data_IF_992896705550
#
_entry.id   IF_992896705550
#
_cell.length_a   1.000
_cell.length_b   1.000
_cell.length_c   1.000
_cell.angle_alpha   90.00
_cell.angle_beta   90.00
_cell.angle_gamma   90.00
#
_symmetry.space_group_name_H-M   'P 1'
#
loop_
_entity.id
_entity.type
_entity.pdbx_description
1 polymer ?
#
# COMPACT_ATOMS: atom_id res chain seq x y z
N UNK A 1 28.28 -17.13 -40.19
CA UNK A 1 27.40 -16.78 -39.66
C UNK A 1 26.69 -17.17 -38.28
N UNK A 2 26.88 -16.89 -37.39
CA UNK A 2 26.49 -17.53 -35.89
C UNK A 2 25.44 -16.01 -35.42
N UNK A 3 24.14 -16.82 -35.84
CA UNK A 3 22.87 -15.73 -35.37
C UNK A 3 23.18 -15.93 -33.89
N UNK A 4 23.35 -14.82 -33.73
CA UNK A 4 23.05 -14.64 -32.04
C UNK A 4 21.06 -14.71 -31.79
N UNK A 5 21.22 -16.18 -30.80
CA UNK A 5 19.94 -16.23 -29.71
C UNK A 5 19.74 -14.76 -29.49
N UNK A 6 17.90 -14.45 -29.63
CA UNK A 6 17.52 -12.84 -28.77
C UNK A 6 17.89 -13.77 -27.17
N UNK A 7 18.48 -12.89 -26.49
CA UNK A 7 18.52 -13.21 -25.12
C UNK A 7 17.04 -13.13 -24.47
N UNK A 8 16.72 -13.80 -24.12
CA UNK A 8 15.15 -13.86 -23.10
C UNK A 8 14.92 -12.44 -22.51
N UNK A 9 14.22 -12.14 -22.46
CA UNK A 9 13.66 -11.17 -21.95
C UNK A 9 14.49 -10.66 -20.21
N UNK A 10 15.15 -10.23 -19.83
CA UNK A 10 15.82 -10.19 -18.48
C UNK A 10 14.34 -9.98 -17.64
N UNK A 11 14.34 -10.62 -16.43
CA UNK A 11 13.50 -10.55 -15.43
C UNK A 11 12.96 -9.39 -14.99
N UNK A 12 11.76 -8.59 -14.69
CA UNK A 12 11.64 -7.36 -14.24
C UNK A 12 12.33 -6.35 -12.84
N UNK A 13 12.81 -8.02 -12.09
CA UNK A 13 13.64 -7.95 -10.93
C UNK A 13 14.83 -6.90 -10.96
N UNK A 14 15.61 -7.69 -12.32
CA UNK A 14 16.97 -7.14 -12.27
C UNK A 14 16.91 -5.88 -13.20
N UNK A 15 16.06 -4.99 -13.56
CA UNK A 15 15.84 -3.76 -14.08
C UNK A 15 15.46 -3.00 -12.97
N UNK A 16 14.75 -3.64 -12.08
CA UNK A 16 13.69 -2.92 -10.57
C UNK A 16 15.06 -2.91 -9.86
N UNK A 17 16.09 -3.28 -10.04
CA UNK A 17 16.99 -3.09 -8.61
C UNK A 17 18.38 -2.64 -9.48
N UNK A 18 18.66 -2.42 -10.63
CA UNK A 18 19.35 -1.64 -11.18
C UNK A 18 18.88 -0.25 -11.24
N UNK A 19 17.79 0.00 -11.18
CA UNK A 19 17.16 1.03 -11.24
C UNK A 19 17.60 1.39 -9.29
N UNK A 20 17.14 0.80 -8.66
CA UNK A 20 17.29 1.59 -7.17
C UNK A 20 18.97 1.47 -6.73
N UNK A 21 19.89 0.53 -7.37
CA UNK A 21 21.04 1.02 -6.86
C UNK A 21 21.71 2.17 -7.76
N UNK A 22 21.05 2.59 -8.40
CA UNK A 22 21.28 4.20 -9.85
C UNK A 22 21.22 5.05 -9.01
N UNK A 23 19.29 4.99 -7.76
CA UNK A 23 19.25 6.56 -7.71
C UNK A 23 19.83 6.37 -5.93
N UNK A 24 20.00 5.25 -4.93
CA UNK A 24 20.73 5.30 -4.36
C UNK A 24 22.01 5.66 -4.30
N UNK A 25 23.01 5.24 -5.75
CA UNK A 25 24.33 6.01 -5.67
C UNK A 25 24.37 7.30 -6.50
N UNK A 26 23.13 8.25 -6.36
CA UNK A 26 23.09 9.23 -6.99
C UNK A 26 23.51 10.57 -5.20
N UNK A 27 22.87 9.86 -4.16
CA UNK A 27 22.96 10.50 -2.86
C UNK A 27 22.04 11.56 -3.08
N UNK A 28 21.16 11.97 -3.61
CA UNK A 28 20.06 13.37 -3.68
C UNK A 28 18.89 12.50 -3.80
N UNK A 29 18.59 11.10 -3.58
CA UNK A 29 17.19 10.49 -3.38
C UNK A 29 16.77 10.78 -2.69
N UNK A 30 15.43 11.67 -3.09
CA UNK A 30 13.85 12.30 -2.43
C UNK A 30 13.64 11.00 -2.11
N UNK A 31 11.84 10.61 -0.99
CA UNK A 31 11.50 9.98 -0.76
C UNK A 31 10.62 9.42 -1.80
N UNK A 32 10.67 10.35 -2.76
CA UNK A 32 9.96 9.71 -4.06
C UNK A 32 10.52 9.14 -5.36
N UNK A 33 11.81 8.81 -5.10
CA UNK A 33 12.89 8.66 -6.31
C UNK A 33 12.78 7.10 -6.31
N UNK A 34 12.28 6.28 -5.49
CA UNK A 34 12.19 4.91 -5.66
C UNK A 34 10.92 4.39 -5.80
N UNK A 35 10.07 5.27 -5.64
CA UNK A 35 8.61 4.99 -6.09
C UNK A 35 8.03 5.01 -7.33
N UNK A 36 8.59 5.43 -8.78
CA UNK A 36 8.51 4.97 -9.69
C UNK A 36 8.86 3.48 -10.28
N UNK A 37 10.27 3.19 -9.55
CA UNK A 37 10.51 1.85 -9.74
C UNK A 37 9.70 0.81 -9.04
N UNK A 38 9.21 0.93 -7.76
CA UNK A 38 7.97 -0.24 -7.83
C UNK A 38 7.12 -0.07 -7.94
N UNK A 39 6.44 1.06 -8.56
CA UNK A 39 5.39 1.23 -9.57
C UNK A 39 5.34 0.42 -10.71
N UNK A 40 6.09 0.39 -11.53
CA UNK A 40 6.91 -0.57 -12.94
C UNK A 40 7.31 -2.14 -12.23
N UNK A 41 7.81 -2.03 -10.99
CA UNK A 41 7.46 -3.33 -10.95
C UNK A 41 6.23 -4.59 -10.64
N UNK A 42 5.67 -3.84 -10.04
CA UNK A 42 4.39 -3.85 -9.45
C UNK A 42 3.90 -4.09 -11.07
N UNK A 43 3.15 -3.30 -11.62
CA UNK A 43 2.49 -3.31 -13.01
C UNK A 43 3.15 -4.37 -14.13
N UNK A 44 4.23 -4.64 -14.21
CA UNK A 44 4.42 -5.90 -14.89
C UNK A 44 3.92 -6.96 -14.27
N UNK A 45 3.47 -7.13 -13.53
CA UNK A 45 3.35 -8.66 -12.94
C UNK A 45 2.25 -8.63 -13.42
N UNK A 46 1.33 -8.00 -14.20
CA UNK A 46 -0.08 -8.66 -14.74
C UNK A 46 -0.32 -7.63 -16.14
N UNK A 47 -1.22 -8.05 -17.30
CA UNK A 47 -1.76 -6.63 -18.41
C UNK A 47 -2.86 -6.92 -16.86
N UNK A 48 -3.20 -5.28 -17.43
CA UNK A 48 -3.94 -5.07 -16.63
C UNK A 48 -4.06 -4.10 -15.16
N UNK A 49 -2.96 -4.55 -14.70
CA UNK A 49 -2.61 -4.11 -13.45
C UNK A 49 -2.28 -2.21 -13.21
N UNK A 50 -2.47 -1.46 -12.07
CA UNK A 50 -2.39 -0.46 -12.30
C UNK A 50 -1.94 -0.01 -10.49
N UNK A 51 -0.45 0.54 -10.34
CA UNK A 51 -0.21 0.59 -8.92
C UNK A 51 -0.12 2.18 -8.97
N UNK A 52 -1.57 2.47 -7.96
CA UNK A 52 -1.79 4.44 -8.53
C UNK A 52 -1.05 4.90 -6.95
N UNK A 53 0.03 5.79 -7.19
CA UNK A 53 0.41 6.32 -6.34
C UNK A 53 -0.10 8.01 -5.59
N UNK A 54 -0.80 7.65 -4.33
CA UNK A 54 -1.29 9.15 -4.20
C UNK A 54 -0.35 9.98 -3.22
N UNK A 55 -0.80 11.12 -4.33
CA UNK A 55 0.81 12.18 -3.64
C UNK A 55 0.41 12.54 -2.33
N UNK A 56 1.30 12.60 -1.95
CA UNK A 56 1.43 12.86 0.14
C UNK A 56 0.91 14.36 0.37
N UNK A 57 -0.39 15.12 -0.28
CA UNK A 57 -0.85 16.36 0.37
C UNK A 57 0.03 16.27 1.44
N UNK A 58 0.16 17.43 2.96
CA UNK A 58 0.78 17.75 4.38
C UNK A 58 -0.24 17.28 4.80
N UNK A 59 -1.34 16.63 4.49
CA UNK A 59 -2.68 16.32 5.27
C UNK A 59 -2.79 14.86 4.98
N UNK A 60 -2.16 13.89 4.92
CA UNK A 60 -2.27 12.81 4.39
C UNK A 60 -1.46 11.83 5.23
N UNK A 61 -0.95 11.88 6.37
CA UNK A 61 -0.28 11.02 7.01
C UNK A 61 -0.92 9.34 7.42
N UNK A 62 -2.55 8.92 6.66
CA UNK A 62 -3.00 8.31 6.80
C UNK A 62 -3.46 7.16 5.63
N UNK A 63 -3.00 8.07 4.50
CA UNK A 63 -3.03 7.05 3.44
C UNK A 63 -1.99 6.24 3.40
N UNK A 64 -2.56 4.38 2.80
CA UNK A 64 -1.50 3.73 2.12
C UNK A 64 -0.74 4.32 0.80
N UNK A 65 0.70 4.04 0.73
CA UNK A 65 1.02 4.86 -0.56
C UNK A 65 1.21 4.53 -2.20
N UNK A 66 0.53 3.68 -1.92
CA UNK A 66 -0.53 2.81 -3.46
C UNK A 66 -1.49 1.63 -3.02
N UNK A 67 -2.32 2.30 -4.21
CA UNK A 67 -3.35 1.23 -4.10
C UNK A 67 -3.25 0.35 -5.37
N UNK A 68 -3.22 -0.95 -5.86
CA UNK A 68 -3.44 -1.82 -6.54
C UNK A 68 -4.68 -2.38 -6.98
N UNK A 69 -4.96 -1.74 -8.45
CA UNK A 69 -5.61 -2.48 -8.87
C UNK A 69 -5.72 -3.25 -11.01
N UNK A 70 -6.63 -4.05 -10.55
CA UNK A 70 -6.79 -4.84 -11.91
C UNK A 70 -7.64 -4.54 -12.45
N UNK A 71 -7.95 -3.55 -13.28
CA UNK A 71 -9.24 -3.11 -13.92
C UNK A 71 -9.92 -1.72 -12.83
N UNK A 72 -11.43 -2.62 -12.12
CA UNK A 72 -11.96 -1.65 -11.47
C UNK A 72 -11.70 -2.26 -10.01
N UNK A 73 -11.42 -3.08 -10.03
CA UNK A 73 -10.76 -4.29 -8.65
C UNK A 73 -10.17 -3.83 -7.98
N UNK A 74 -9.91 -3.44 -6.53
CA UNK A 74 -8.45 -3.27 -5.77
C UNK A 74 -8.25 -4.73 -5.18
N UNK A 75 -6.40 -4.48 -5.88
CA UNK A 75 -5.85 -6.15 -5.23
C UNK A 75 -5.64 -6.56 -4.03
N UNK A 76 -4.92 -4.87 -3.76
CA UNK A 76 -4.84 -4.50 -1.98
C UNK A 76 -3.97 -3.40 -2.39
N UNK A 77 -3.26 -3.11 -0.91
CA UNK A 77 -2.57 -2.01 -0.77
C UNK A 77 -1.30 -2.23 -0.63
N UNK A 78 0.07 -0.98 -1.18
CA UNK A 78 1.37 -0.97 -0.37
C UNK A 78 1.67 0.20 -0.02
N UNK A 79 2.14 -0.17 1.38
CA UNK A 79 3.38 0.99 2.44
C UNK A 79 4.82 0.59 1.64
N UNK A 80 5.29 1.88 1.66
CA UNK A 80 6.68 1.79 1.31
C UNK A 80 7.68 3.33 2.32
N UNK A 81 8.63 2.11 2.48
CA UNK A 81 9.62 2.90 3.74
C UNK A 81 10.46 3.49 2.63
N UNK A 82 11.48 4.22 3.44
CA UNK A 82 12.88 4.58 2.49
C UNK A 82 13.81 3.10 2.72
N UNK A 83 14.95 3.04 2.10
CA UNK A 83 15.62 1.98 1.87
C UNK A 83 16.20 1.45 2.80
N UNK A 84 16.75 2.70 3.61
CA UNK A 84 17.24 2.25 4.89
C UNK A 84 16.44 1.95 5.94
N UNK A 85 15.13 2.18 5.72
CA UNK A 85 14.19 1.51 7.18
C UNK A 85 14.33 0.43 7.43
N UNK A 86 14.41 0.00 8.70
CA UNK A 86 13.69 -1.64 9.10
C UNK A 86 12.22 -1.64 9.24
N UNK A 87 11.65 -2.82 8.17
CA UNK A 87 10.27 -2.87 8.77
C UNK A 87 9.82 -3.42 9.68
N UNK A 88 10.64 -4.11 10.54
CA UNK A 88 10.66 -4.65 12.05
C UNK A 88 10.35 -3.58 13.17
N UNK A 89 11.05 -2.42 12.48
CA UNK A 89 10.73 -0.85 13.53
C UNK A 89 9.22 -0.62 13.08
N UNK A 90 8.93 -0.72 11.46
CA UNK A 90 8.18 -0.05 11.04
C UNK A 90 7.23 -0.75 11.61
N UNK A 91 6.68 -2.21 11.68
CA UNK A 91 5.86 -3.06 12.15
C UNK A 91 5.22 -2.63 13.50
N UNK A 92 6.36 -1.45 14.47
CA UNK A 92 5.62 -1.18 15.54
C UNK A 92 4.60 0.18 15.87
N UNK A 93 5.00 0.54 14.76
CA UNK A 93 3.97 1.89 14.54
C UNK A 93 2.31 2.18 14.75
N UNK A 94 2.59 3.55 14.70
CA UNK A 94 1.23 3.24 15.16
C UNK A 94 -0.05 3.49 14.22
N UNK A 95 1.06 4.05 12.47
CA UNK A 95 0.57 3.84 11.58
C UNK A 95 0.20 2.40 11.16
N UNK A 96 1.13 2.23 11.05
CA UNK A 96 1.07 0.10 10.47
C UNK A 96 0.14 -0.82 11.28
N UNK A 97 0.29 -0.17 12.63
CA UNK A 97 -0.84 -0.83 13.26
C UNK A 97 -2.42 -0.71 12.68
N UNK A 98 -2.69 0.42 12.79
CA UNK A 98 -4.44 0.89 11.79
C UNK A 98 -4.89 0.25 10.94
N UNK A 99 -3.41 0.04 9.67
CA UNK A 99 -3.21 -0.88 8.36
C UNK A 99 -3.60 -2.04 8.40
N UNK A 100 -2.62 -2.77 9.28
CA UNK A 100 -2.62 -4.09 9.87
C UNK A 100 -4.58 -4.42 10.29
N UNK A 101 -5.28 -3.37 11.04
CA UNK A 101 -6.77 -4.01 11.30
C UNK A 101 -7.72 -3.19 10.25
N UNK A 102 -7.40 -2.46 9.24
CA UNK A 102 -8.24 -2.01 8.44
C UNK A 102 -7.71 -2.34 6.94
N UNK A 103 -6.93 -2.92 6.28
CA UNK A 103 -6.64 -3.31 5.22
C UNK A 103 -6.46 -4.36 4.85
N UNK A 104 -7.24 -5.45 4.22
CA UNK A 104 -7.09 -6.77 3.81
C UNK A 104 -6.31 -7.55 3.78
N UNK A 105 -5.34 -6.49 2.33
CA UNK A 105 -4.38 -6.82 1.64
C UNK A 105 -3.35 -6.12 1.89
N UNK A 106 -2.23 -6.10 1.99
CA UNK A 106 -0.87 -4.80 2.29
C UNK A 106 0.29 -5.58 2.12
N UNK A 107 0.94 -4.80 1.67
CA UNK A 107 2.42 -5.08 1.33
C UNK A 107 3.07 -4.15 2.04
N UNK A 108 4.01 -4.14 2.44
CA UNK A 108 4.96 -3.59 3.65
C UNK A 108 6.46 -3.80 2.91
N UNK A 109 7.04 -2.68 2.24
CA UNK A 109 8.25 -2.56 1.74
C UNK A 109 9.27 -1.47 1.88
N UNK A 110 10.29 -1.78 2.46
CA UNK A 110 11.98 -0.68 2.33
C UNK A 110 12.78 -0.77 0.75
N UNK A 111 11.87 -1.37 -0.44
CA UNK A 111 12.36 -1.90 -1.51
C UNK A 111 13.00 -2.86 -1.91
N UNK A 112 13.70 -3.61 -0.84
CA UNK A 112 14.52 -4.66 -0.58
C UNK A 112 13.80 -5.46 -0.40
N UNK A 113 13.86 -5.60 0.69
CA UNK A 113 12.46 -6.15 1.83
C UNK A 113 11.05 -6.12 1.72
N UNK A 114 10.37 -7.40 1.50
CA UNK A 114 8.75 -7.13 1.41
C UNK A 114 7.99 -8.03 2.43
N UNK A 115 6.81 -7.72 3.12
CA UNK A 115 6.34 -8.47 3.68
C UNK A 115 4.71 -8.24 3.92
N UNK A 116 4.19 -9.22 3.08
CA UNK A 116 2.68 -9.74 2.81
C UNK A 116 1.87 -9.64 4.08
N UNK A 117 0.93 -9.18 4.54
CA UNK A 117 -0.28 -9.59 5.45
C UNK A 117 -1.50 -9.95 4.66
N UNK A 118 -2.12 -10.38 5.46
CA UNK A 118 -3.42 -10.73 5.06
C UNK A 118 -4.04 -10.82 6.39
N UNK A 119 -5.48 -10.07 6.42
CA UNK A 119 -6.63 -9.11 7.67
C UNK A 119 -5.37 -9.68 8.99
N UNK A 120 -4.56 -8.68 8.71
CA UNK A 120 -3.37 -8.09 9.81
C UNK A 120 -2.55 -9.51 10.17
N UNK A 121 -2.58 -10.55 9.37
CA UNK A 121 -1.81 -11.76 9.76
C UNK A 121 -0.73 -11.52 8.22
N UNK A 122 1.01 -11.90 8.90
CA UNK A 122 1.66 -12.30 8.17
C UNK A 122 1.87 -13.44 7.16
N UNK A 123 1.79 -13.51 5.86
CA UNK A 123 1.64 -14.61 4.80
C UNK A 123 3.11 -14.81 4.56
N UNK A 124 3.61 -13.35 4.24
CA UNK A 124 5.19 -13.76 3.65
C UNK A 124 6.42 -13.05 3.91
N UNK A 125 7.18 -13.57 3.75
CA UNK A 125 8.20 -12.32 3.64
C UNK A 125 9.36 -12.56 3.12
N UNK A 126 9.91 -11.69 2.10
CA UNK A 126 11.23 -12.17 1.07
C UNK A 126 12.08 -10.89 1.02
N UNK A 127 13.19 -11.30 0.78
CA UNK A 127 14.41 -10.31 0.32
C UNK A 127 15.14 -10.57 -0.90
N UNK A 128 14.73 -9.19 -2.08
CA UNK A 128 15.53 -9.59 -3.06
C UNK A 128 16.78 -9.21 -3.06
N UNK A 129 17.30 -8.81 -1.93
CA UNK A 129 18.56 -8.34 -1.96
C UNK A 129 19.56 -9.69 -1.05
N UNK A 130 20.54 -9.65 -0.98
CA UNK A 130 21.65 -10.07 -0.02
C UNK A 130 22.57 -10.01 0.24
N UNK A 131 22.85 -8.51 0.36
CA UNK A 131 23.94 -7.50 0.85
C UNK A 131 22.82 -6.50 2.35
N UNK A 132 21.47 -6.65 2.19
CA UNK A 132 21.20 -6.11 3.09
C UNK A 132 21.15 -4.42 3.31
N UNK A 133 20.88 -4.33 1.66
CA UNK A 133 20.89 -2.79 1.57
C UNK A 133 22.66 -1.94 1.57
N UNK A 134 23.59 -2.41 1.66
CA UNK A 134 25.06 -1.36 1.53
C UNK A 134 25.32 -1.24 0.17
N UNK A 135 25.13 -2.72 -0.36
CA UNK A 135 25.13 -2.27 -1.75
C UNK A 135 23.99 -3.43 -2.42
N UNK A 136 23.20 -3.10 -3.68
CA UNK A 136 21.91 -4.22 -4.15
C UNK A 136 22.57 -4.48 -5.03
N UNK A 137 22.76 -6.37 -4.46
CA UNK A 137 22.89 -7.11 -4.98
C UNK A 137 21.59 -8.03 -4.89
N UNK A 138 21.12 -8.70 -6.49
CA UNK A 138 20.00 -9.04 -6.32
C UNK A 138 20.51 -10.72 -5.79
N UNK A 139 19.40 -11.46 -4.87
CA UNK A 139 19.69 -12.45 -4.60
C UNK A 139 19.53 -13.26 -5.27
N UNK A 140 20.03 -14.95 -5.73
CA UNK A 140 19.81 -15.73 -6.63
C UNK A 140 18.55 -16.05 -6.86
N UNK A 141 17.50 -15.91 -6.29
CA UNK A 141 16.16 -16.32 -6.17
C UNK A 141 15.59 -15.24 -6.83
N UNK A 142 16.12 -13.83 -6.45
CA UNK A 142 15.39 -13.12 -6.53
C UNK A 142 13.79 -12.79 -7.19
N UNK A 143 14.26 -13.06 -8.54
CA UNK A 143 12.95 -13.48 -9.85
C UNK A 143 12.49 -14.58 -9.13
N UNK A 144 12.27 -15.47 -8.59
CA UNK A 144 11.04 -16.86 -8.00
C UNK A 144 10.53 -16.27 -6.83
N UNK A 145 11.26 -15.58 -5.49
CA UNK A 145 10.62 -15.20 -4.40
C UNK A 145 9.68 -14.01 -5.20
N UNK A 146 10.08 -13.29 -5.68
CA UNK A 146 8.86 -12.23 -6.16
C UNK A 146 7.91 -12.38 -7.08
N UNK A 147 8.20 -13.51 -7.74
CA UNK A 147 6.56 -13.99 -8.29
C UNK A 147 5.77 -14.75 -7.99
N UNK A 148 6.30 -15.45 -6.85
CA UNK A 148 5.67 -16.44 -5.94
C UNK A 148 4.54 -14.92 -5.20
N UNK A 149 5.35 -14.22 -4.75
CA UNK A 149 4.83 -13.12 -3.82
C UNK A 149 3.71 -12.80 -4.46
N UNK A 150 4.27 -11.95 -5.64
CA UNK A 150 3.19 -11.10 -6.62
C UNK A 150 1.69 -11.73 -6.81
N UNK A 151 1.88 -12.86 -7.20
CA UNK A 151 1.11 -14.06 -7.65
C UNK A 151 0.38 -13.93 -6.38
N UNK A 152 1.38 -14.73 -5.56
CA UNK A 152 -0.08 -14.68 -4.30
C UNK A 152 -1.00 -13.29 -3.82
N UNK A 153 -0.46 -12.37 -3.83
CA UNK A 153 -0.91 -10.93 -3.74
C UNK A 153 -2.05 -10.36 -4.23
N UNK A 154 -1.82 -11.30 -5.53
CA UNK A 154 -2.93 -10.43 -6.88
C UNK A 154 -4.09 -12.04 -7.27
N UNK A 155 -3.21 -13.17 -6.58
CA UNK A 155 -4.43 -14.35 -6.37
C UNK A 155 -5.45 -14.12 -4.92
N UNK A 156 -5.42 -13.63 -3.46
CA UNK A 156 -5.50 -13.13 -3.03
C UNK A 156 -7.07 -12.37 -2.86
N UNK A 157 -8.67 -13.22 -3.12
CA UNK A 157 -9.50 -12.88 -3.52
C UNK A 157 -10.00 -12.70 -2.27
N UNK A 158 -9.58 -11.58 -1.03
CA UNK A 158 -9.74 -10.91 0.26
C UNK A 158 -11.13 -12.12 0.07
N UNK A 159 -11.10 -13.32 1.33
CA UNK A 159 -12.39 -13.97 0.92
C UNK A 159 -13.63 -13.25 1.65
N UNK A 160 -14.27 -13.73 0.55
CA UNK A 160 -15.85 -13.15 1.13
C UNK A 160 -16.18 -13.82 2.99
N UNK A 161 -16.07 -12.95 3.19
CA UNK A 161 -15.80 -12.75 4.81
C UNK A 161 -15.93 -14.27 5.42
N UNK A 162 -15.26 -15.11 5.68
CA UNK A 162 -15.56 -16.60 5.69
C UNK A 162 -16.33 -16.74 7.17
N UNK A 163 -16.86 -15.82 7.99
CA UNK A 163 -17.22 -15.91 9.50
C UNK A 163 -18.03 -14.16 9.46
N UNK A 164 -18.94 -14.24 9.73
CA UNK A 164 -19.17 -13.07 10.74
C UNK A 164 -18.65 -12.40 11.20
N UNK A 165 -17.61 -13.26 12.23
CA UNK A 165 -16.91 -11.88 13.22
C UNK A 165 -15.30 -11.89 12.60
N UNK A 166 -15.06 -12.19 11.48
CA UNK A 166 -14.15 -11.60 10.25
C UNK A 166 -14.62 -11.04 9.81
N UNK A 167 -16.08 -10.44 9.39
CA UNK A 167 -16.36 -9.83 8.55
C UNK A 167 -16.68 -8.09 9.59
N UNK A 168 -17.08 -8.50 10.70
CA UNK A 168 -17.57 -7.40 11.92
C UNK A 168 -15.64 -6.75 12.20
N UNK A 169 -15.08 -7.41 12.15
CA UNK A 169 -13.25 -7.11 12.63
C UNK A 169 -12.63 -6.40 11.18
N UNK A 170 -13.00 -6.77 9.96
CA UNK A 170 -12.72 -6.31 9.27
C UNK A 170 -13.43 -4.79 8.97
N UNK A 171 -14.58 -4.68 8.93
CA UNK A 171 -15.63 -3.43 9.05
C UNK A 171 -15.14 -2.30 10.18
N UNK A 172 -14.76 -2.63 11.38
CA UNK A 172 -14.72 -2.26 11.97
C UNK A 172 -13.30 -1.68 12.09
N UNK A 173 -12.08 -2.31 11.47
CA UNK A 173 -11.10 -1.69 10.89
C UNK A 173 -11.21 -0.94 9.83
N UNK A 174 -11.95 -0.71 8.81
CA UNK A 174 -11.91 0.03 7.55
C UNK A 174 -12.89 1.17 8.08
N UNK A 175 -13.48 1.40 8.78
CA UNK A 175 -14.69 2.28 9.64
C UNK A 175 -13.33 2.85 10.95
N UNK A 176 -12.77 3.02 11.13
CA UNK A 176 -11.90 3.24 12.28
C UNK A 176 -10.79 3.95 10.95
N UNK A 177 -10.28 3.71 10.38
CA UNK A 177 -9.28 4.28 9.00
C UNK A 177 -10.02 5.44 8.55
N UNK A 178 -11.36 5.20 7.68
CA UNK A 178 -12.13 6.01 7.30
C UNK A 178 -12.38 7.43 8.27
N UNK A 179 -12.68 7.17 9.37
CA UNK A 179 -12.77 8.00 10.02
C UNK A 179 -11.93 8.74 10.36
N UNK A 180 -10.82 8.03 10.78
CA UNK A 180 -9.47 9.16 10.96
C UNK A 180 -8.60 9.62 9.59
N UNK A 181 -9.12 9.49 8.55
CA UNK A 181 -9.08 9.69 7.30
C UNK A 181 -9.58 11.18 7.09
N UNK A 182 -11.16 11.31 7.36
CA UNK A 182 -12.39 11.85 7.21
C UNK A 182 -12.09 13.29 8.34
N UNK A 183 -11.88 12.66 9.37
CA UNK A 183 -11.63 13.81 10.58
C UNK A 183 -9.91 14.66 9.91
N UNK A 184 -9.09 13.95 9.87
CA UNK A 184 -7.70 14.67 9.48
C UNK A 184 -7.99 15.27 8.00
N UNK A 185 -8.80 15.12 7.49
CA UNK A 185 -8.95 16.20 5.50
C UNK A 185 -9.63 16.97 6.02
N UNK A 186 -11.02 16.40 7.17
CA UNK A 186 -11.56 17.40 7.57
C UNK A 186 -11.12 18.50 8.26
N UNK A 187 -10.42 18.54 8.97
CA UNK A 187 -9.40 19.31 10.08
C UNK A 187 -9.12 20.07 9.63
N UNK A 188 -8.17 20.02 8.05
CA UNK A 188 -7.32 20.21 7.57
C UNK A 188 -7.57 21.22 5.93
N UNK A 189 -9.02 21.00 6.09
CA UNK A 189 -9.87 22.15 5.10
C UNK A 189 -10.27 21.84 3.64
N UNK A 190 -10.60 19.99 3.88
CA UNK A 190 -11.08 19.37 2.57
C UNK A 190 -12.53 19.82 2.25
N UNK A 191 -12.75 20.96 1.03
CA UNK A 191 -13.48 21.31 0.46
C UNK A 191 -15.00 20.32 0.36
N UNK A 192 -14.54 19.54 -0.01
CA UNK A 192 -15.73 18.60 -0.42
C UNK A 192 -16.54 17.90 1.41
N UNK A 193 -15.20 17.55 2.19
CA UNK A 193 -15.93 17.01 3.11
C UNK A 193 -16.69 18.22 4.30
N UNK A 194 -15.86 19.97 3.99
CA UNK A 194 -16.43 20.48 4.74
C UNK A 194 -18.20 21.13 4.35
N UNK A 195 -18.27 20.93 2.79
CA UNK A 195 -19.62 20.80 2.40
C UNK A 195 -20.77 19.78 2.98
N UNK A 196 -20.08 18.73 3.15
CA UNK A 196 -20.69 17.12 3.38
C UNK A 196 -20.88 17.46 5.38
N UNK A 197 -20.19 17.98 5.97
CA UNK A 197 -20.27 18.18 7.20
C UNK A 197 -21.13 19.60 7.57
N UNK A 198 -21.20 20.39 6.63
CA UNK A 198 -22.26 21.57 6.78
C UNK A 198 -23.46 20.77 6.07
N UNK A 199 -23.49 20.42 5.64
CA UNK A 199 -25.04 19.41 5.01
C UNK A 199 -25.45 18.60 6.16
N UNK A 200 -24.56 17.84 6.62
CA UNK A 200 -24.99 16.91 8.22
C UNK A 200 -25.15 17.86 8.82
N UNK A 201 -24.90 19.07 9.51
CA UNK A 201 -25.12 20.18 10.82
C UNK A 201 -26.74 20.81 10.38
N UNK A 202 -26.80 20.84 8.83
CA UNK A 202 -28.14 21.98 8.55
C UNK A 202 -29.26 20.74 8.60
N UNK A 203 -29.48 19.51 7.99
CA UNK A 203 -30.28 18.53 8.08
C UNK A 203 -30.78 17.89 9.15
N UNK A 204 -29.31 17.61 9.81
CA UNK A 204 -29.68 16.21 11.13
C UNK A 204 -29.01 17.00 12.37
N UNK A 205 -27.87 17.28 12.29
CA UNK A 205 -28.02 17.70 13.87
C UNK A 205 -26.72 19.07 14.12
N UNK A 206 -27.32 20.00 14.73
CA UNK A 206 -26.83 21.44 14.40
C UNK A 206 -25.57 21.80 15.53
N UNK A 207 -25.65 20.86 16.13
CA UNK A 207 -23.86 21.14 16.93
C UNK A 207 -22.93 19.99 16.81
N UNK A 208 -22.90 19.31 15.42
CA UNK A 208 -22.06 17.98 15.24
C UNK A 208 -20.74 18.62 15.55
N UNK A 209 -20.00 17.84 16.05
CA UNK A 209 -18.67 18.01 16.45
C UNK A 209 -17.86 17.55 15.25
N UNK A 210 -16.51 17.68 14.47
CA UNK A 210 -16.01 17.42 13.64
C UNK A 210 -15.32 15.54 13.55
N UNK A 211 -15.58 15.29 15.36
CA UNK A 211 -15.28 14.21 15.33
C UNK A 211 -16.59 13.14 15.51
N UNK A 212 -17.69 13.71 15.64
CA UNK A 212 -18.95 12.85 15.64
C UNK A 212 -19.00 12.88 13.75
N UNK A 213 -18.74 14.18 13.50
CA UNK A 213 -19.32 13.98 12.13
C UNK A 213 -17.95 12.87 10.95
N UNK A 214 -17.11 12.70 11.32
CA UNK A 214 -15.91 11.62 10.66
C UNK A 214 -16.12 10.28 11.16
N UNK A 215 -17.43 10.05 12.50
CA UNK A 215 -17.50 9.30 12.92
C UNK A 215 -19.14 8.45 12.34
N UNK A 216 -19.61 8.93 12.18
CA UNK A 216 -21.20 9.03 11.41
C UNK A 216 -20.86 9.02 9.96
N UNK A 217 -19.97 9.91 9.40
CA UNK A 217 -19.68 9.59 7.54
C UNK A 217 -19.30 8.12 7.31
N UNK A 218 -18.18 8.04 7.68
CA UNK A 218 -17.33 6.99 8.03
C UNK A 218 -18.18 5.44 8.35
N UNK A 219 -19.18 5.34 9.14
CA UNK A 219 -20.16 4.39 9.68
C UNK A 219 -21.29 4.07 8.56
N UNK A 220 -21.36 5.53 7.98
CA UNK A 220 -22.33 5.46 6.76
C UNK A 220 -21.56 4.78 5.45
N UNK A 221 -20.99 5.22 5.12
CA UNK A 221 -20.06 4.54 3.98
C UNK A 221 -19.25 3.16 3.89
N UNK A 222 -19.33 2.84 4.86
CA UNK A 222 -18.80 1.25 5.48
C UNK A 222 -19.49 0.13 5.11
N UNK A 223 -21.02 0.92 5.64
CA UNK A 223 -22.29 0.09 5.53
C UNK A 223 -22.45 -0.22 3.99
N UNK A 224 -22.50 0.66 2.77
CA UNK A 224 -22.15 0.55 2.01
C UNK A 224 -21.86 0.05 1.08
N UNK A 225 -20.43 -0.56 1.29
CA UNK A 225 -19.98 -1.31 0.80
C UNK A 225 -19.87 -2.88 0.55
#
# INVERSE_FOLDING_TARGET
MHAMTPASPSHPIQAYLQSLQKELSRGDATEHTHRSALKALIESAATDLLATNEPKAIQRENKPDYIVRKGASVMGFVEAKDVDKSLKATLKTNQLKRYLEALPNLLLTNYLDFIWFVGGEKRMEISLDELNGEHVAPAKDASARWDELITCFLAEVTPTVSSPQQLAKNLAGQTRLLRDLSLELLLAGDPDLMEQDQSFRAMLVPDLKPEEFADMYAQTATYTI
#
